data_IF_499835130435
#
_entry.id   IF_499835130435
#
_cell.length_a   1.000
_cell.length_b   1.000
_cell.length_c   1.000
_cell.angle_alpha   90.00
_cell.angle_beta   90.00
_cell.angle_gamma   90.00
#
_symmetry.space_group_name_H-M   'P 1'
#
loop_
_entity.id
_entity.type
_entity.pdbx_description
1 polymer ?
#
# COMPACT_ATOMS: atom_id res chain seq x y z
N UNK A 1 7.81 19.82 -1.85
CA UNK A 1 6.29 20.41 -1.23
C UNK A 1 6.52 19.69 0.28
N UNK A 2 6.89 20.48 0.94
CA UNK A 2 6.90 19.69 2.41
C UNK A 2 5.43 19.31 2.84
N UNK A 3 4.88 18.31 3.32
CA UNK A 3 3.82 18.02 3.86
C UNK A 3 3.60 18.60 5.26
N UNK A 4 2.72 19.53 5.56
CA UNK A 4 2.69 19.59 6.94
C UNK A 4 1.53 19.24 7.58
N UNK A 5 1.73 18.63 9.05
CA UNK A 5 0.65 17.80 9.48
C UNK A 5 -0.94 17.67 9.87
N UNK A 6 -1.16 19.23 9.45
CA UNK A 6 -2.77 19.34 9.52
C UNK A 6 -3.50 19.17 8.04
N UNK A 7 -3.37 18.71 6.93
CA UNK A 7 -3.54 18.42 6.28
C UNK A 7 -4.43 17.24 5.95
N UNK A 8 -3.78 15.98 6.21
CA UNK A 8 -3.95 14.74 6.65
C UNK A 8 -5.10 14.53 7.21
N UNK A 9 -5.61 14.86 8.55
CA UNK A 9 -6.67 14.81 9.33
C UNK A 9 -7.73 14.96 8.17
N UNK A 10 -7.85 16.33 7.41
CA UNK A 10 -8.88 16.17 6.06
C UNK A 10 -9.19 15.19 5.62
N UNK A 11 -8.08 14.54 5.10
CA UNK A 11 -7.78 13.57 4.01
C UNK A 11 -8.62 12.57 4.41
N UNK A 12 -7.81 11.66 5.73
CA UNK A 12 -8.51 10.67 6.77
C UNK A 12 -10.04 10.80 7.20
N UNK A 13 -10.24 12.01 7.64
CA UNK A 13 -11.65 12.88 7.98
C UNK A 13 -12.56 12.48 6.65
N UNK A 14 -12.19 12.40 5.61
CA UNK A 14 -13.02 12.52 3.86
C UNK A 14 -13.38 11.24 4.10
N UNK A 15 -12.20 10.33 3.87
CA UNK A 15 -12.19 8.93 3.98
C UNK A 15 -12.78 8.43 4.33
N UNK A 16 -13.39 8.81 5.99
CA UNK A 16 -14.11 8.21 7.02
C UNK A 16 -15.49 8.07 6.83
N UNK A 17 -15.60 9.52 6.00
CA UNK A 17 -17.10 10.32 5.87
C UNK A 17 -17.19 8.93 4.56
N UNK A 18 -16.92 8.33 4.02
CA UNK A 18 -16.87 7.46 2.58
C UNK A 18 -17.97 8.74 1.36
N UNK A 19 -17.41 9.48 1.09
CA UNK A 19 -18.04 10.53 0.50
C UNK A 19 -17.79 9.93 -1.15
N UNK A 20 -18.46 9.36 -1.69
CA UNK A 20 -17.97 8.95 -2.80
C UNK A 20 -17.34 9.96 -3.59
N UNK A 21 -18.11 10.90 -4.13
CA UNK A 21 -17.94 11.96 -4.96
C UNK A 21 -16.04 12.45 -4.44
N UNK A 22 -15.64 12.67 -3.87
CA UNK A 22 -14.71 12.87 -3.10
C UNK A 22 -13.69 11.84 -2.94
N UNK A 23 -14.12 10.98 -2.52
CA UNK A 23 -12.93 9.72 -2.56
C UNK A 23 -12.56 9.39 -3.79
N UNK A 24 -13.49 9.25 -4.98
CA UNK A 24 -13.06 9.13 -6.89
C UNK A 24 -11.86 10.56 -6.68
N UNK A 25 -12.15 11.15 -6.89
CA UNK A 25 -11.60 12.66 -6.72
C UNK A 25 -10.01 12.42 -6.57
N UNK A 26 -10.19 12.15 -5.18
CA UNK A 26 -8.69 11.53 -4.41
C UNK A 26 -8.21 10.76 -5.11
N UNK A 27 -8.96 9.64 -5.31
CA UNK A 27 -8.17 8.39 -5.64
C UNK A 27 -7.06 8.95 -7.25
N UNK A 28 -8.40 9.72 -7.87
CA UNK A 28 -7.89 10.12 -9.32
C UNK A 28 -6.51 10.70 -9.29
N UNK A 29 -6.62 11.60 -7.94
CA UNK A 29 -5.22 12.04 -7.92
C UNK A 29 -3.89 11.75 -6.98
N UNK A 30 -4.49 10.36 -6.77
CA UNK A 30 -3.14 9.81 -6.19
C UNK A 30 -3.10 8.84 -7.02
N UNK A 31 -3.41 8.72 -8.55
CA UNK A 31 -2.85 7.55 -9.14
C UNK A 31 -1.51 8.19 -9.79
N UNK A 32 -0.47 7.09 -10.39
CA UNK A 32 0.76 7.32 -10.16
C UNK A 32 1.72 8.11 -9.44
N UNK A 33 1.17 8.30 -7.97
CA UNK A 33 1.65 8.71 -6.80
C UNK A 33 1.62 7.58 -5.59
N UNK A 34 1.28 6.58 -5.47
CA UNK A 34 0.66 5.47 -4.44
C UNK A 34 2.27 5.23 -3.88
N UNK A 35 3.33 4.75 -4.19
CA UNK A 35 4.68 4.85 -4.24
C UNK A 35 4.69 5.80 -2.84
N UNK A 36 5.37 6.99 -3.40
CA UNK A 36 5.49 7.90 -2.22
C UNK A 36 4.68 8.42 -1.09
N UNK A 37 3.25 7.92 -1.63
CA UNK A 37 1.93 8.23 -0.64
C UNK A 37 2.31 6.73 0.44
N UNK A 38 2.95 5.61 0.04
CA UNK A 38 3.11 4.94 0.97
C UNK A 38 4.12 4.75 1.69
N UNK A 39 5.11 5.68 1.90
CA UNK A 39 6.29 5.78 2.41
C UNK A 39 5.74 6.85 3.31
N UNK A 40 4.96 8.00 3.30
CA UNK A 40 4.28 8.94 4.18
C UNK A 40 3.80 8.35 5.46
N UNK A 41 3.69 8.55 6.64
CA UNK A 41 3.46 8.31 7.82
C UNK A 41 2.04 8.51 8.17
N UNK A 42 0.89 9.34 7.17
CA UNK A 42 -0.14 9.37 6.98
C UNK A 42 -0.97 9.03 5.97
N UNK A 43 -0.35 9.41 4.63
CA UNK A 43 -0.46 8.47 3.49
C UNK A 43 -1.06 7.06 3.55
N UNK A 44 0.33 6.47 3.79
CA UNK A 44 0.02 4.96 4.06
C UNK A 44 -1.27 4.56 4.27
N UNK A 45 -1.90 5.35 5.42
CA UNK A 45 -3.44 4.65 5.84
C UNK A 45 -4.25 4.88 4.87
N UNK A 46 -4.32 6.04 4.39
CA UNK A 46 -5.13 6.63 2.79
C UNK A 46 -5.39 5.05 2.04
N UNK A 47 -3.64 5.15 1.75
CA UNK A 47 -3.28 3.65 0.50
C UNK A 47 -4.04 2.83 0.84
N UNK A 48 -3.96 2.10 2.13
CA UNK A 48 -4.42 1.07 3.11
C UNK A 48 -5.85 1.19 3.17
N UNK A 49 -6.78 2.07 3.26
CA UNK A 49 -8.19 2.41 3.52
C UNK A 49 -8.72 2.29 1.82
N UNK A 50 -7.47 2.96 0.80
CA UNK A 50 -8.36 2.82 -0.78
C UNK A 50 -8.40 1.14 -1.08
N UNK A 51 -7.04 0.54 -0.67
CA UNK A 51 -7.35 -1.25 -0.56
C UNK A 51 -8.37 -1.39 -0.31
N UNK A 52 -9.00 -1.22 1.11
CA UNK A 52 -9.78 -2.49 1.82
C UNK A 52 -11.10 -1.78 0.84
N UNK A 53 -11.31 -0.78 1.07
CA UNK A 53 -12.68 -0.40 0.43
C UNK A 53 -13.20 -0.30 -0.72
N UNK A 54 -12.08 0.20 -1.99
CA UNK A 54 -12.15 0.39 -3.05
C UNK A 54 -11.64 -0.60 -3.92
N UNK A 55 -11.95 -2.06 -4.48
CA UNK A 55 -11.91 -3.27 -4.68
C UNK A 55 -11.31 -2.89 -6.20
N UNK A 56 -12.12 -2.10 -6.91
CA UNK A 56 -11.64 -1.67 -8.15
C UNK A 56 -10.15 -1.06 -8.30
N UNK A 57 -9.54 -0.73 -7.76
CA UNK A 57 -8.57 0.66 -7.25
C UNK A 57 -7.38 -0.49 -7.18
N UNK A 58 -7.52 -1.70 -6.25
CA UNK A 58 -6.63 -2.58 -6.26
C UNK A 58 -5.56 -2.51 -7.19
N UNK A 59 -6.17 -3.35 -8.12
CA UNK A 59 -4.61 -3.71 -9.33
C UNK A 59 -4.35 -2.63 -9.53
N UNK A 60 -4.62 -1.52 -9.84
CA UNK A 60 -4.02 -0.19 -10.13
C UNK A 60 -2.64 0.63 -8.84
N UNK A 61 -3.08 0.48 -7.52
CA UNK A 61 -2.22 0.49 -6.41
C UNK A 61 -0.87 -0.65 -6.90
N UNK A 62 -1.24 -2.10 -7.01
CA UNK A 62 -0.13 -3.04 -6.92
C UNK A 62 0.78 -2.87 -7.86
N UNK A 63 0.24 -3.08 -9.08
CA UNK A 63 0.62 -2.66 -10.42
C UNK A 63 1.30 -1.56 -10.17
N UNK A 64 1.55 -0.43 -9.52
CA UNK A 64 1.88 0.74 -9.16
C UNK A 64 3.34 0.35 -8.05
N UNK A 65 2.99 -0.21 -7.49
CA UNK A 65 3.92 -0.85 -6.04
C UNK A 65 4.95 -1.67 -6.79
N UNK A 66 4.40 -2.66 -7.35
CA UNK A 66 4.96 -3.64 -8.45
C UNK A 66 6.96 -3.09 -9.13
N UNK A 67 6.38 -2.33 -10.09
CA UNK A 67 6.73 -1.37 -10.95
C UNK A 67 7.81 -0.64 -10.27
N UNK A 68 8.41 -0.16 -9.19
CA UNK A 68 9.29 0.23 -8.43
C UNK A 68 10.67 -0.35 -8.72
N UNK A 69 11.38 -0.17 -9.23
CA UNK A 69 12.77 -0.37 -9.63
C UNK A 69 13.59 -1.17 -8.25
N UNK A 70 12.96 -0.32 -6.42
CA UNK A 70 13.20 -0.85 -5.68
C UNK A 70 12.45 -1.32 -4.94
N UNK A 71 11.41 -2.54 -4.84
CA UNK A 71 10.52 -2.91 -4.16
C UNK A 71 11.36 -3.35 -2.59
N UNK A 72 12.63 -3.71 -2.30
CA UNK A 72 13.01 -3.85 -1.21
C UNK A 72 12.94 -2.74 -0.54
N UNK A 73 13.44 -1.22 -0.96
CA UNK A 73 12.89 -0.34 0.03
C UNK A 73 11.38 -0.09 0.55
N UNK A 74 10.45 -0.51 -0.31
CA UNK A 74 9.06 -0.25 0.08
C UNK A 74 8.87 -1.35 1.02
N UNK A 75 9.55 -2.53 1.18
CA UNK A 75 9.16 -3.33 2.45
C UNK A 75 10.07 -3.17 3.69
N UNK A 76 11.10 -2.28 3.49
CA UNK A 76 11.96 -2.02 4.84
C UNK A 76 11.66 -0.44 5.44
N UNK A 77 10.77 -0.38 4.66
CA UNK A 77 9.79 1.39 5.05
C UNK A 77 9.25 1.44 6.28
N UNK A 78 9.10 2.10 7.35
CA UNK A 78 8.21 1.55 8.11
C UNK A 78 6.79 2.29 8.10
N UNK A 79 6.79 2.68 7.17
CA UNK A 79 4.93 2.79 6.97
C UNK A 79 4.42 2.02 5.44
N UNK A 80 5.49 2.39 4.53
CA UNK A 80 4.87 1.16 3.32
C UNK A 80 5.10 -0.26 3.28
N UNK A 81 5.95 -0.95 4.65
CA UNK A 81 5.43 -2.47 4.91
C UNK A 81 3.64 -2.51 5.51
N UNK A 82 4.07 -1.57 5.81
CA UNK A 82 2.03 -1.80 6.11
C UNK A 82 0.83 -1.88 4.52
N UNK A 83 1.24 -0.99 4.23
CA UNK A 83 0.52 -1.19 2.88
C UNK A 83 0.68 -2.30 2.00
N UNK A 84 2.00 -2.72 2.08
CA UNK A 84 2.12 -4.19 1.56
C UNK A 84 1.79 -5.27 2.10
N UNK A 85 1.55 -5.37 3.29
CA UNK A 85 0.93 -5.91 4.39
C UNK A 85 -0.68 -6.42 3.99
N UNK A 86 -1.33 -5.14 4.32
CA UNK A 86 -2.92 -5.03 3.99
C UNK A 86 -3.04 -5.39 2.29
N UNK A 87 -2.05 -5.12 1.51
CA UNK A 87 -2.23 -5.23 -0.16
C UNK A 87 -2.05 -6.89 -0.12
N UNK A 88 -1.29 -7.72 0.39
CA UNK A 88 -1.26 -9.27 0.36
C UNK A 88 -2.51 -9.86 1.07
N UNK A 89 -2.95 -9.22 2.34
CA UNK A 89 -4.07 -9.72 2.74
C UNK A 89 -5.51 -9.28 2.27
N UNK A 90 -5.59 -8.11 1.27
CA UNK A 90 -6.94 -8.10 0.60
C UNK A 90 -6.91 -8.86 -0.62
N UNK A 91 -5.90 -8.63 -1.21
CA UNK A 91 -6.06 -9.15 -2.74
C UNK A 91 -5.44 -10.64 -3.12
N UNK A 92 -6.59 -11.17 -3.75
CA UNK A 92 -6.63 -12.52 -4.21
C UNK A 92 -6.32 -12.83 -5.91
N UNK A 93 -6.32 -14.24 -6.29
CA UNK A 93 -5.92 -14.51 -7.79
C UNK A 93 -4.80 -13.88 -8.14
N UNK A 94 -4.20 -13.44 -9.59
CA UNK A 94 -3.48 -13.99 -10.14
C UNK A 94 -2.68 -12.46 -9.77
N UNK A 95 -3.44 -11.33 -8.86
CA UNK A 95 -1.81 -9.66 -8.51
C UNK A 95 -1.98 -10.69 -7.42
N UNK A 96 -2.53 -11.30 -6.31
CA UNK A 96 -2.13 -11.39 -5.22
C UNK A 96 -0.63 -12.59 -5.48
N UNK A 97 -0.83 -13.57 -6.60
CA UNK A 97 0.69 -14.53 -6.84
C UNK A 97 2.00 -13.27 -7.56
N UNK A 98 1.02 -12.10 -8.19
CA UNK A 98 2.54 -10.93 -8.55
C UNK A 98 3.01 -10.66 -7.43
N UNK A 99 2.51 -9.95 -6.61
CA UNK A 99 2.79 -9.67 -5.25
C UNK A 99 3.60 -10.27 -4.39
N UNK A 100 2.92 -11.81 -4.46
CA UNK A 100 3.92 -12.66 -3.16
C UNK A 100 5.54 -13.16 -4.37
N UNK A 101 5.10 -13.29 -5.36
CA UNK A 101 6.56 -13.07 -5.90
C UNK A 101 8.02 -12.48 -5.96
N UNK A 102 6.84 -10.76 -6.10
CA UNK A 102 7.56 -9.85 -6.10
C UNK A 102 8.54 -9.74 -4.41
N UNK A 103 7.78 -10.32 -3.31
CA UNK A 103 8.01 -10.36 -2.20
C UNK A 103 8.93 -11.26 -1.97
N UNK A 104 9.00 -12.16 -2.86
CA UNK A 104 9.69 -13.96 -2.30
C UNK A 104 11.09 -13.31 -3.45
N UNK A 105 11.12 -12.94 -4.24
CA UNK A 105 12.34 -12.11 -4.92
C UNK A 105 13.33 -11.55 -3.69
N UNK A 106 13.16 -10.61 -2.81
CA UNK A 106 13.21 -10.03 -1.44
C UNK A 106 13.28 -10.92 -0.51
N UNK A 107 13.33 -12.16 -0.61
CA UNK A 107 13.03 -13.41 0.42
C UNK A 107 14.85 -12.79 1.79
N UNK A 108 15.88 -12.66 1.45
CA UNK A 108 16.66 -11.73 1.86
C UNK A 108 16.31 -11.49 2.61
N UNK A 109 15.47 -10.40 2.75
CA UNK A 109 15.28 -9.31 3.70
C UNK A 109 13.93 -9.70 5.17
N UNK A 110 14.03 -11.16 4.70
CA UNK A 110 12.86 -11.60 5.67
C UNK A 110 13.87 -11.40 6.84
N UNK A 111 15.23 -11.20 7.39
CA UNK A 111 15.88 -10.93 8.63
C UNK A 111 15.72 -9.65 9.49
N UNK A 112 15.63 -8.60 8.35
CA UNK A 112 14.74 -7.17 8.70
C UNK A 112 13.79 -7.26 9.79
N UNK A 113 13.80 -6.64 10.98
CA UNK A 113 12.66 -6.34 12.22
C UNK A 113 11.03 -6.04 11.19
N UNK A 114 11.32 -5.37 10.34
CA UNK A 114 10.33 -4.11 9.70
C UNK A 114 9.56 -5.37 8.41
N UNK A 115 10.66 -6.70 7.78
CA UNK A 115 9.96 -7.02 7.05
C UNK A 115 9.88 -8.94 7.53
N UNK A 116 9.68 -8.94 9.13
CA UNK A 116 9.24 -10.35 9.43
C UNK A 116 7.93 -10.44 9.23
N UNK A 117 7.18 -9.41 9.42
CA UNK A 117 5.94 -9.72 9.58
C UNK A 117 4.95 -10.34 7.88
N UNK A 118 5.77 -8.78 6.69
CA UNK A 118 5.56 -9.38 5.42
C UNK A 118 5.62 -10.94 5.08
N UNK A 119 6.84 -11.77 5.75
CA UNK A 119 7.47 -12.93 5.29
C UNK A 119 6.72 -13.79 6.44
N UNK A 120 5.30 -13.57 7.06
CA UNK A 120 4.60 -14.60 8.09
C UNK A 120 3.78 -15.35 7.13
N UNK A 121 4.13 -16.71 7.42
CA UNK A 121 3.65 -17.61 6.02
C UNK A 121 1.79 -17.81 6.51
N UNK A 122 1.33 -17.00 6.87
CA UNK A 122 -0.23 -16.48 6.94
C UNK A 122 -0.53 -15.69 5.66
N UNK A 123 0.30 -14.80 5.39
CA UNK A 123 0.15 -13.86 4.33
C UNK A 123 0.80 -14.18 3.09
N UNK A 124 1.67 -15.22 3.13
CA UNK A 124 2.02 -15.93 1.76
C UNK A 124 1.39 -17.52 1.24
N UNK A 125 0.47 -17.56 1.85
CA UNK A 125 -0.95 -18.99 1.99
C UNK A 125 -2.08 -18.51 1.22
N UNK A 126 -2.57 -18.10 0.33
CA UNK A 126 -3.81 -17.57 0.20
C UNK A 126 -4.31 -17.60 -1.62
#
# INVERSE_FOLDING_TARGET
MRFFPFRNYVIQYIIELKIPSVSVKLISQFKGNYVPLSMQKFSSHVVEKCLKHFEETRPRIIRELLSVSHFEQLLQDPYANYVIQSALAVTKGPLHASLVEAVRAHMILRTSPYCKRIFTRKLLKK
#
